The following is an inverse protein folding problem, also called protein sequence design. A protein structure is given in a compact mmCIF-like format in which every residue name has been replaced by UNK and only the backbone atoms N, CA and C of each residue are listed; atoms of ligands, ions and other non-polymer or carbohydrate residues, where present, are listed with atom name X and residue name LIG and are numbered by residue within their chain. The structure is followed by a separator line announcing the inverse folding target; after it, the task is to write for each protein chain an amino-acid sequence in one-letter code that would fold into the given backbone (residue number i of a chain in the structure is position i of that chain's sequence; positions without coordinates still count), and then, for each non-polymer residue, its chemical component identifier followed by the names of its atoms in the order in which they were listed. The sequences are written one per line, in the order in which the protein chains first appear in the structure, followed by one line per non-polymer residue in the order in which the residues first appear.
data_IF_289750597510
#
_entry.id   IF_289750597510
#
_cell.length_a   1.000
_cell.length_b   1.000
_cell.length_c   1.000
_cell.angle_alpha   90.00
_cell.angle_beta   90.00
_cell.angle_gamma   90.00
#
_symmetry.space_group_name_H-M   'P 1'
#
loop_
_entity.id
_entity.type
_entity.pdbx_description
1 polymer ?
#
# COMPACT_ATOMS: atom_id res chain seq x y z
N UNK A 1 47.53 69.34 37.07
CA UNK A 1 46.16 69.33 37.22
C UNK A 1 45.10 68.92 36.78
N UNK A 2 44.08 68.71 36.86
CA UNK A 2 43.23 67.44 36.48
C UNK A 2 43.78 66.01 36.24
N UNK A 3 43.56 65.07 37.36
CA UNK A 3 43.32 65.00 38.30
C UNK A 3 42.41 63.91 37.76
N UNK A 4 41.93 62.25 37.49
CA UNK A 4 41.17 61.24 37.34
C UNK A 4 39.62 61.64 36.91
N UNK A 5 39.26 61.02 36.16
CA UNK A 5 37.91 60.16 35.51
C UNK A 5 38.02 59.14 34.80
N UNK A 6 37.84 57.68 34.98
CA UNK A 6 37.44 56.69 34.50
C UNK A 6 36.51 56.21 34.79
N UNK A 7 35.28 56.84 35.84
CA UNK A 7 34.72 55.89 36.72
C UNK A 7 32.93 56.49 36.16
N UNK A 8 32.65 57.25 35.23
CA UNK A 8 31.20 57.53 34.71
C UNK A 8 30.85 56.49 33.55
N UNK A 9 31.47 55.64 33.02
CA UNK A 9 30.79 54.89 31.88
C UNK A 9 30.65 53.40 32.47
N UNK A 10 31.37 52.82 33.27
CA UNK A 10 31.43 51.23 34.20
C UNK A 10 30.25 51.12 34.94
N UNK A 11 29.84 52.52 35.81
CA UNK A 11 28.41 52.61 36.23
C UNK A 11 27.09 52.19 35.37
N UNK A 12 27.22 52.73 34.67
CA UNK A 12 25.78 52.38 33.27
C UNK A 12 25.77 50.75 33.18
N UNK A 13 26.64 50.70 32.55
CA UNK A 13 26.38 48.89 32.15
C UNK A 13 26.26 48.06 33.15
N UNK A 14 27.00 48.30 34.40
CA UNK A 14 26.96 47.42 35.38
C UNK A 14 25.35 47.58 36.37
N UNK A 15 24.31 48.64 35.98
CA UNK A 15 23.50 49.02 36.04
C UNK A 15 22.49 48.28 35.05
N UNK A 16 22.44 47.92 33.73
CA UNK A 16 22.06 47.12 32.80
C UNK A 16 22.31 46.06 32.88
N UNK A 17 23.04 45.49 33.23
CA UNK A 17 23.57 43.82 33.43
C UNK A 17 23.33 43.01 34.99
N UNK A 18 22.65 44.03 36.35
CA UNK A 18 22.03 43.92 36.94
C UNK A 18 20.10 44.05 36.74
N UNK A 19 20.01 44.99 35.77
CA UNK A 19 18.61 44.84 35.54
C UNK A 19 18.04 43.70 34.56
N UNK A 20 19.01 43.23 33.63
CA UNK A 20 18.94 41.96 32.97
C UNK A 20 18.95 40.63 33.99
N UNK A 21 19.62 40.52 35.34
CA UNK A 21 19.99 39.54 35.90
C UNK A 21 18.82 39.41 37.04
N UNK A 22 18.06 40.29 37.36
CA UNK A 22 16.54 40.95 38.24
C UNK A 22 15.47 40.58 37.40
N UNK A 23 15.29 39.85 36.16
CA UNK A 23 14.16 39.57 35.30
C UNK A 23 14.31 38.12 35.07
N UNK A 24 14.76 37.62 34.99
CA UNK A 24 15.12 35.93 35.17
C UNK A 24 14.66 35.01 36.54
N UNK A 25 14.97 36.16 37.32
CA UNK A 25 14.58 34.97 38.76
C UNK A 25 13.40 35.52 39.24
N UNK A 26 12.14 35.92 38.07
CA UNK A 26 10.93 36.15 38.33
C UNK A 26 10.33 34.69 37.88
N UNK A 27 10.55 33.59 37.33
CA UNK A 27 9.85 32.67 36.77
C UNK A 27 9.84 31.49 37.43
N UNK A 28 11.41 31.55 38.94
CA UNK A 28 11.69 30.30 39.08
C UNK A 28 11.35 30.32 40.73
N UNK A 29 10.27 31.07 41.03
CA UNK A 29 9.37 31.22 42.45
C UNK A 29 7.62 29.97 42.87
N UNK A 30 7.74 28.78 42.81
CA UNK A 30 6.57 28.44 43.00
C UNK A 30 6.31 29.19 44.08
N UNK A 31 4.50 29.48 43.87
CA UNK A 31 3.41 29.97 44.61
C UNK A 31 3.88 29.50 46.09
N UNK A 32 3.65 29.60 47.26
CA UNK A 32 3.88 29.68 48.35
C UNK A 32 2.21 29.40 48.69
N UNK A 33 1.73 27.83 48.38
CA UNK A 33 0.52 27.47 48.77
C UNK A 33 0.75 27.41 50.30
N UNK A 34 -0.72 27.64 51.11
CA UNK A 34 -0.95 27.67 52.34
C UNK A 34 -1.06 26.15 52.79
N UNK A 35 0.04 25.79 53.67
CA UNK A 35 -0.60 24.11 54.14
C UNK A 35 -1.30 23.81 54.83
N UNK A 36 -2.71 23.76 54.40
CA UNK A 36 -3.55 23.91 55.23
C UNK A 36 -4.57 22.83 54.13
N UNK A 37 -5.44 21.98 54.93
CA UNK A 37 -6.38 21.14 54.11
C UNK A 37 -5.83 20.21 53.19
N UNK A 38 -4.73 18.91 54.07
CA UNK A 38 -4.88 17.43 53.35
C UNK A 38 -5.85 16.81 53.91
N UNK A 39 -7.55 16.56 53.73
CA UNK A 39 -7.63 15.69 53.83
C UNK A 39 -9.15 15.44 53.44
N UNK A 40 -9.20 14.06 52.22
CA UNK A 40 -10.60 13.48 51.43
C UNK A 40 -9.69 13.84 49.95
N UNK A 41 -9.02 13.54 50.03
CA UNK A 41 -8.48 12.49 48.54
C UNK A 41 -10.24 11.11 47.98
N UNK A 42 -10.91 11.55 47.08
CA UNK A 42 -12.01 10.77 46.74
C UNK A 42 -10.75 9.40 46.12
N UNK A 43 -11.01 8.20 47.02
CA UNK A 43 -10.52 7.15 46.50
C UNK A 43 -11.08 7.12 44.63
N UNK A 44 -10.05 7.13 43.76
CA UNK A 44 -10.33 7.09 42.74
C UNK A 44 -10.54 5.08 42.57
N UNK A 45 -11.52 4.61 41.58
CA UNK A 45 -12.16 3.68 41.31
C UNK A 45 -10.82 3.47 40.72
N UNK A 46 -10.70 1.95 40.81
CA UNK A 46 -9.83 0.86 40.33
C UNK A 46 -10.16 0.42 39.35
N UNK A 47 -8.92 0.68 38.47
CA UNK A 47 -8.92 0.41 36.76
C UNK A 47 -9.56 -1.14 36.60
N UNK A 48 -10.31 -1.50 35.58
CA UNK A 48 -11.04 -3.00 35.34
C UNK A 48 -9.99 -4.07 35.01
N UNK A 49 -10.04 -4.90 35.87
CA UNK A 49 -8.99 -5.87 35.71
C UNK A 49 -8.51 -7.06 34.85
N UNK A 50 -8.75 -6.30 33.33
CA UNK A 50 -8.79 -6.99 32.20
C UNK A 50 -9.33 -6.46 30.75
N UNK A 51 -8.02 -5.67 30.07
CA UNK A 51 -8.45 -4.92 28.78
C UNK A 51 -9.25 -6.31 27.98
N UNK A 52 -8.97 -7.49 28.24
CA UNK A 52 -10.12 -8.46 27.38
C UNK A 52 -11.30 -8.85 27.15
N UNK A 53 -11.99 -8.56 28.71
CA UNK A 53 -13.45 -8.60 28.75
C UNK A 53 -14.24 -7.81 28.10
N UNK A 54 -13.62 -6.44 27.26
CA UNK A 54 -14.32 -5.51 26.80
C UNK A 54 -14.57 -6.03 24.93
N UNK A 55 -13.90 -7.17 24.22
CA UNK A 55 -13.80 -7.24 23.40
C UNK A 55 -15.13 -8.39 22.88
N UNK A 56 -14.94 -9.17 23.91
CA UNK A 56 -16.34 -10.15 23.57
C UNK A 56 -17.63 -9.80 23.60
N UNK A 57 -18.06 -8.30 23.34
CA UNK A 57 -19.21 -7.95 23.73
C UNK A 57 -19.80 -6.89 22.61
N UNK A 58 -18.47 -6.57 21.82
CA UNK A 58 -19.14 -6.15 20.40
C UNK A 58 -19.86 -6.85 18.89
N UNK A 59 -20.79 -7.45 19.01
CA UNK A 59 -21.23 -7.86 17.66
C UNK A 59 -21.30 -7.22 17.01
N UNK A 60 -20.30 -8.42 16.09
CA UNK A 60 -19.93 -7.52 14.41
C UNK A 60 -20.83 -6.62 13.45
N UNK A 61 -20.98 -5.71 13.47
CA UNK A 61 -21.94 -4.67 12.62
C UNK A 61 -22.58 -5.24 11.40
N UNK A 62 -22.63 -6.51 11.16
CA UNK A 62 -23.60 -7.13 9.73
C UNK A 62 -23.98 -5.96 8.51
N UNK A 63 -24.53 -4.97 9.23
CA UNK A 63 -25.01 -4.10 7.75
C UNK A 63 -23.36 -3.54 6.84
N UNK A 64 -22.40 -3.50 7.66
CA UNK A 64 -21.47 -3.17 7.06
C UNK A 64 -20.85 -4.38 6.13
N UNK A 65 -21.12 -5.42 6.05
CA UNK A 65 -20.77 -6.74 5.66
C UNK A 65 -21.69 -7.15 4.13
N UNK A 66 -22.68 -6.82 4.10
CA UNK A 66 -23.45 -6.51 3.20
C UNK A 66 -23.13 -6.11 2.04
N UNK A 67 -22.38 -4.87 1.87
CA UNK A 67 -21.56 -4.62 1.11
C UNK A 67 -20.29 -5.25 0.07
N UNK A 68 -19.42 -5.58 1.26
CA UNK A 68 -18.35 -6.31 1.04
C UNK A 68 -18.67 -7.77 0.57
N UNK A 69 -19.72 -8.47 1.18
CA UNK A 69 -20.40 -9.93 0.68
C UNK A 69 -20.82 -9.56 -0.93
N UNK A 70 -21.41 -8.62 -1.20
CA UNK A 70 -22.02 -8.17 -2.87
C UNK A 70 -20.88 -8.23 -3.64
N UNK A 71 -19.72 -7.63 -3.20
CA UNK A 71 -18.56 -7.16 -3.76
C UNK A 71 -17.77 -8.39 -3.88
N UNK A 72 -17.86 -9.14 -2.70
CA UNK A 72 -17.15 -10.37 -3.22
C UNK A 72 -17.90 -11.32 -4.16
N UNK A 73 -18.81 -11.47 -4.15
CA UNK A 73 -19.80 -12.51 -4.82
C UNK A 73 -19.70 -11.98 -6.30
N UNK A 74 -20.05 -10.47 -6.62
CA UNK A 74 -19.79 -10.15 -7.96
C UNK A 74 -18.23 -10.38 -8.99
N UNK A 75 -17.16 -10.20 -7.88
CA UNK A 75 -15.96 -10.73 -8.25
C UNK A 75 -15.53 -12.29 -8.74
N UNK A 76 -16.55 -13.07 -7.61
CA UNK A 76 -16.44 -13.96 -7.71
C UNK A 76 -16.90 -14.43 -8.98
N UNK A 77 -18.38 -14.16 -9.07
CA UNK A 77 -19.19 -14.46 -10.63
C UNK A 77 -18.27 -14.59 -11.83
N UNK A 78 -17.56 -12.98 -11.52
CA UNK A 78 -16.98 -12.54 -12.99
C UNK A 78 -15.77 -13.17 -12.78
N UNK A 79 -14.78 -13.63 -11.83
CA UNK A 79 -13.57 -14.79 -12.17
C UNK A 79 -14.09 -15.93 -12.79
N UNK A 80 -14.88 -16.33 -12.06
CA UNK A 80 -15.02 -18.02 -12.35
C UNK A 80 -15.88 -18.17 -13.68
N UNK A 81 -16.88 -16.98 -13.93
CA UNK A 81 -17.53 -17.05 -15.13
C UNK A 81 -16.51 -16.65 -16.66
N UNK A 82 -15.45 -15.60 -16.47
CA UNK A 82 -14.14 -15.64 -17.36
C UNK A 82 -13.24 -16.66 -17.31
N UNK A 83 -12.72 -17.43 -16.11
CA UNK A 83 -12.17 -18.37 -16.17
C UNK A 83 -12.97 -19.46 -17.20
N UNK A 84 -14.45 -19.72 -16.57
CA UNK A 84 -14.96 -20.55 -17.56
C UNK A 84 -14.97 -20.27 -19.10
N UNK A 85 -15.18 -18.96 -19.81
CA UNK A 85 -15.50 -18.51 -20.52
C UNK A 85 -13.68 -19.27 -21.56
N UNK A 86 -12.44 -18.42 -20.97
CA UNK A 86 -11.50 -18.63 -21.63
C UNK A 86 -11.10 -20.59 -21.88
N UNK A 87 -11.61 -21.55 -20.71
CA UNK A 87 -11.35 -22.96 -20.57
C UNK A 87 -12.47 -22.79 -22.07
N UNK A 88 -13.54 -22.70 -22.15
CA UNK A 88 -13.95 -23.15 -23.45
C UNK A 88 -13.76 -22.65 -24.61
N UNK A 89 -12.78 -21.38 -24.49
CA UNK A 89 -11.95 -20.97 -26.48
C UNK A 89 -10.91 -21.47 -26.27
N UNK A 90 -10.19 -22.37 -25.12
CA UNK A 90 -9.03 -23.28 -25.61
C UNK A 90 -9.36 -24.64 -25.78
N UNK A 91 -10.42 -25.17 -25.81
CA UNK A 91 -10.24 -26.56 -25.96
C UNK A 91 -10.50 -27.24 -25.01
N UNK A 92 -10.69 -26.38 -23.72
CA UNK A 92 -10.93 -27.38 -22.30
C UNK A 92 -9.52 -26.57 -21.71
N UNK A 93 -8.33 -26.18 -22.36
CA UNK A 93 -6.91 -26.46 -21.51
C UNK A 93 -6.82 -25.12 -21.28
N UNK A 94 -5.96 -25.61 -20.14
CA UNK A 94 -5.29 -23.94 -19.46
C UNK A 94 -5.17 -22.65 -20.27
N UNK A 95 -5.23 -21.96 -20.09
CA UNK A 95 -4.78 -20.87 -20.84
C UNK A 95 -3.06 -20.62 -20.59
N UNK A 96 -1.96 -20.44 -21.27
CA UNK A 96 -0.49 -20.37 -21.69
C UNK A 96 -0.42 -19.32 -21.20
N UNK A 97 0.53 -18.61 -20.72
CA UNK A 97 1.19 -17.36 -20.42
C UNK A 97 2.82 -17.39 -20.38
N UNK A 98 2.96 -16.32 -20.69
CA UNK A 98 4.29 -15.74 -20.93
C UNK A 98 4.92 -16.92 -21.91
N UNK A 99 4.56 -16.44 -23.49
CA UNK A 99 4.58 -16.76 -24.57
C UNK A 99 5.63 -16.58 -25.35
N UNK A 100 7.20 -17.47 -25.57
CA UNK A 100 8.22 -16.93 -26.05
C UNK A 100 7.86 -17.13 -27.70
N UNK A 101 8.72 -16.50 -28.88
CA UNK A 101 8.54 -16.86 -30.15
C UNK A 101 8.76 -17.92 -30.69
N UNK A 102 9.26 -19.13 -30.36
CA UNK A 102 9.36 -20.34 -30.02
C UNK A 102 7.93 -21.02 -29.73
N UNK A 103 7.56 -21.18 -28.83
CA UNK A 103 5.88 -21.44 -28.36
C UNK A 103 4.91 -20.86 -29.41
N UNK A 104 5.16 -19.42 -29.58
CA UNK A 104 4.19 -19.08 -30.96
C UNK A 104 4.52 -20.05 -32.30
N UNK A 105 5.58 -20.21 -32.48
CA UNK A 105 5.93 -20.60 -33.92
C UNK A 105 5.35 -22.18 -33.66
N UNK A 106 5.53 -23.01 -32.36
CA UNK A 106 4.66 -24.15 -31.96
C UNK A 106 3.55 -24.14 -31.94
N UNK A 107 2.65 -23.11 -31.81
CA UNK A 107 1.53 -23.49 -31.54
C UNK A 107 0.59 -23.25 -33.08
N UNK A 108 1.22 -21.99 -34.04
CA UNK A 108 1.14 -22.41 -35.00
C UNK A 108 1.25 -23.40 -35.91
N UNK A 109 2.23 -24.07 -35.98
CA UNK A 109 2.70 -25.50 -36.20
C UNK A 109 1.67 -26.73 -35.97
N UNK A 110 1.43 -26.61 -34.62
CA UNK A 110 -0.01 -27.40 -33.92
C UNK A 110 -0.75 -26.73 -34.31
N UNK A 111 -1.30 -26.06 -34.97
CA UNK A 111 -2.98 -25.31 -35.50
C UNK A 111 -2.85 -25.36 -37.16
N UNK A 112 -1.81 -25.98 -37.77
CA UNK A 112 -1.72 -26.50 -38.98
C UNK A 112 -1.87 -28.08 -39.03
N UNK A 113 -0.85 -28.29 -38.25
CA UNK A 113 -1.39 -30.41 -38.13
C UNK A 113 -3.08 -30.75 -37.30
N UNK A 114 -3.62 -30.03 -36.50
CA UNK A 114 -5.00 -29.98 -35.55
C UNK A 114 -6.18 -29.19 -36.38
N UNK A 115 -5.88 -28.67 -37.06
CA UNK A 115 -7.02 -27.22 -37.43
C UNK A 115 -7.22 -26.37 -36.36
N UNK A 116 -7.03 -26.52 -34.83
CA UNK A 116 -6.73 -25.88 -33.17
C UNK A 116 -6.14 -25.37 -33.09
N UNK A 117 -6.51 -23.78 -32.52
CA UNK A 117 -5.15 -23.36 -32.03
C UNK A 117 -4.33 -24.23 -30.64
N UNK A 118 -5.34 -24.76 -30.07
CA UNK A 118 -4.84 -26.01 -28.99
C UNK A 118 -5.02 -27.08 -29.20
N UNK A 119 -5.39 -28.02 -30.35
CA UNK A 119 -4.95 -29.11 -30.45
C UNK A 119 -3.63 -29.81 -30.21
N UNK A 120 -3.21 -30.89 -29.99
CA UNK A 120 -2.30 -31.79 -30.06
C UNK A 120 -3.03 -33.09 -30.75
N UNK A 121 -1.81 -33.56 -31.02
CA UNK A 121 -2.00 -34.38 -32.19
C UNK A 121 -0.58 -35.52 -31.76
N UNK A 122 -0.72 -36.72 -31.35
CA UNK A 122 0.30 -37.90 -31.47
C UNK A 122 0.01 -38.78 -32.48
N UNK A 123 -0.36 -38.26 -33.33
CA UNK A 123 0.11 -39.12 -34.63
C UNK A 123 1.44 -39.91 -34.91
N UNK A 124 1.99 -40.82 -35.45
CA UNK A 124 3.44 -40.70 -35.55
C UNK A 124 3.34 -39.92 -37.55
N UNK A 125 2.37 -40.46 -38.21
CA UNK A 125 2.63 -39.82 -39.54
C UNK A 125 1.38 -38.38 -39.87
N UNK A 126 2.08 -36.91 -40.13
CA UNK A 126 1.26 -35.82 -40.23
C UNK A 126 0.05 -36.61 -41.24
N UNK A 127 -0.99 -35.45 -41.12
CA UNK A 127 -1.89 -35.63 -42.08
C UNK A 127 -1.18 -35.03 -43.43
N UNK A 128 -1.68 -35.40 -44.71
CA UNK A 128 -1.02 -35.01 -46.08
C UNK A 128 -1.26 -33.26 -45.74
N UNK A 129 -2.29 -33.02 -45.35
CA UNK A 129 -2.63 -31.51 -46.12
C UNK A 129 -1.39 -30.84 -45.17
N UNK A 130 -1.26 -31.16 -44.47
CA UNK A 130 0.41 -30.58 -43.61
C UNK A 130 1.62 -30.34 -44.51
N UNK A 131 2.06 -31.21 -45.53
CA UNK A 131 2.66 -30.63 -46.75
C UNK A 131 2.62 -29.49 -47.52
N UNK A 132 1.15 -29.23 -47.39
CA UNK A 132 1.27 -27.95 -48.59
C UNK A 132 0.25 -26.82 -47.86
N UNK A 133 -0.21 -27.06 -46.58
CA UNK A 133 -0.48 -25.66 -45.75
C UNK A 133 0.71 -24.47 -45.56
N UNK A 134 1.73 -24.66 -45.61
CA UNK A 134 2.85 -23.73 -45.27
C UNK A 134 2.61 -22.37 -45.55
N UNK A 135 2.69 -21.72 -44.34
CA UNK A 135 2.61 -19.75 -45.19
C UNK A 135 3.71 -19.18 -44.79
N UNK A 136 3.85 -18.14 -45.35
CA UNK A 136 4.73 -17.23 -45.23
C UNK A 136 4.52 -15.96 -45.18
N UNK A 137 5.29 -15.59 -44.47
CA UNK A 137 4.35 -14.06 -43.48
C UNK A 137 4.68 -12.70 -44.71
N UNK A 138 4.21 -11.99 -44.86
CA UNK A 138 4.60 -11.05 -45.39
C UNK A 138 4.43 -9.79 -44.67
N UNK A 139 5.26 -8.77 -44.57
CA UNK A 139 5.26 -7.40 -43.91
C UNK A 139 5.05 -6.24 -45.19
N UNK A 140 4.05 -5.47 -44.60
CA UNK A 140 4.16 -4.31 -45.13
C UNK A 140 5.12 -3.09 -45.37
N UNK A 141 5.87 -2.67 -46.40
CA UNK A 141 7.14 -2.11 -46.12
C UNK A 141 6.19 -0.62 -45.99
N UNK A 142 7.28 -0.20 -44.64
CA UNK A 142 6.00 1.03 -44.72
C UNK A 142 7.31 2.11 -44.58
N UNK A 143 7.20 3.00 -45.93
CA UNK A 143 7.88 4.25 -46.31
C UNK A 143 7.56 5.44 -44.92
N UNK A 144 8.14 5.77 -43.91
CA UNK A 144 8.40 6.87 -43.32
C UNK A 144 9.40 7.54 -43.91
N UNK A 145 8.47 8.45 -44.87
CA UNK A 145 8.81 9.84 -45.19
C UNK A 145 9.28 11.00 -43.85
N UNK A 146 10.38 11.04 -43.88
CA UNK A 146 11.15 12.33 -43.20
C UNK A 146 11.05 13.12 -43.89
#
# INVERSE_FOLDING_TARGET
MESDQPEREQSSEASALTAYTATELRYLRPPFLPLASLSRTPLAPAPPSSPWSVVSLLPVPYEALIPFGLLTVMFAVTGTGFSAAKRLTNDGKPTRHTLDQWEDSMMERDRRLTGSLRGQSTEPIAPKAFATNSVWQTEKVQRTFL
#
